data_IF_149830075257
#
_entry.id   IF_149830075257
#
_cell.length_a   1.000
_cell.length_b   1.000
_cell.length_c   1.000
_cell.angle_alpha   90.00
_cell.angle_beta   90.00
_cell.angle_gamma   90.00
#
_symmetry.space_group_name_H-M   'P 1'
#
loop_
_entity.id
_entity.type
_entity.pdbx_description
1 polymer ?
#
# COMPACT_ATOMS: atom_id res chain seq x y z
N UNK A 1 -10.52 -12.90 26.45
CA UNK A 1 -9.96 -12.57 25.23
C UNK A 1 -8.86 -11.58 25.52
N UNK A 2 -7.68 -11.90 25.18
CA UNK A 2 -6.39 -10.97 25.74
C UNK A 2 -6.18 -10.28 24.07
N UNK A 3 -6.96 -9.32 23.76
CA UNK A 3 -6.90 -8.59 22.36
C UNK A 3 -5.34 -7.91 22.51
N UNK A 4 -4.18 -8.92 21.77
CA UNK A 4 -3.04 -7.82 22.01
C UNK A 4 -3.21 -6.65 20.79
N UNK A 5 -3.19 -5.03 20.69
CA UNK A 5 -3.39 -4.25 19.65
C UNK A 5 -2.23 -4.99 18.43
N UNK A 6 -3.09 -5.32 17.43
CA UNK A 6 -1.43 -5.69 16.14
C UNK A 6 -0.77 -4.72 16.35
N UNK A 7 0.45 -4.99 15.92
CA UNK A 7 1.45 -3.98 16.06
C UNK A 7 1.56 -3.23 14.35
N UNK A 8 1.96 -2.26 13.94
CA UNK A 8 1.89 -1.36 13.13
C UNK A 8 2.64 -1.84 11.73
N UNK A 9 3.36 -2.83 11.92
CA UNK A 9 4.03 -3.88 10.80
C UNK A 9 3.03 -4.76 10.78
N UNK A 10 2.68 -5.69 11.51
CA UNK A 10 1.38 -6.51 11.45
C UNK A 10 0.26 -5.72 10.25
N UNK A 11 -0.24 -5.19 10.66
CA UNK A 11 -1.16 -4.28 10.24
C UNK A 11 -1.23 -3.87 8.91
N UNK A 12 0.49 -3.06 8.30
CA UNK A 12 1.15 -2.70 7.09
C UNK A 12 0.87 -4.18 6.04
N UNK A 13 1.72 -4.90 6.87
CA UNK A 13 1.51 -6.20 6.33
C UNK A 13 0.03 -6.72 5.46
N UNK A 14 -0.79 -6.84 6.08
CA UNK A 14 -2.18 -6.92 5.99
C UNK A 14 -2.72 -5.90 4.98
N UNK A 15 -2.26 -4.72 4.64
CA UNK A 15 -2.90 -3.72 4.04
C UNK A 15 -1.86 -3.69 2.65
N UNK A 16 -1.03 -3.95 2.55
CA UNK A 16 0.05 -4.68 1.77
C UNK A 16 -0.81 -5.78 1.08
N UNK A 17 -0.87 -6.76 1.66
CA UNK A 17 -1.66 -7.93 1.07
C UNK A 17 -3.05 -7.88 0.21
N UNK A 18 -3.59 -7.07 1.15
CA UNK A 18 -5.47 -6.64 0.70
C UNK A 18 -5.58 -5.68 -0.52
N UNK A 19 -3.98 -4.52 -0.81
CA UNK A 19 -4.18 -3.95 -1.67
C UNK A 19 -3.70 -4.91 -2.92
N UNK A 20 -2.92 -5.47 -3.05
CA UNK A 20 -2.26 -6.19 -4.21
C UNK A 20 -3.26 -7.09 -4.59
N UNK A 21 -4.26 -7.98 -3.23
CA UNK A 21 -5.04 -9.20 -4.15
C UNK A 21 -6.10 -7.92 -4.63
N UNK A 22 -6.76 -7.18 -3.82
CA UNK A 22 -7.56 -6.33 -5.02
C UNK A 22 -7.37 -6.06 -6.07
N UNK A 23 -6.38 -5.11 -6.50
CA UNK A 23 -5.98 -4.79 -7.46
C UNK A 23 -5.83 -6.01 -8.32
N UNK A 24 -5.03 -6.84 -7.87
CA UNK A 24 -5.25 -7.79 -9.29
C UNK A 24 -6.27 -8.75 -9.61
N UNK A 25 -7.13 -9.35 -8.36
CA UNK A 25 -7.71 -9.83 -8.49
C UNK A 25 -9.20 -9.13 -9.03
N UNK A 26 -9.68 -8.07 -8.57
CA UNK A 26 -10.52 -7.44 -9.13
C UNK A 26 -10.42 -5.82 -9.84
N UNK A 27 -9.46 -5.15 -9.80
CA UNK A 27 -9.36 -3.84 -10.33
C UNK A 27 -8.91 -3.79 -11.28
N UNK A 28 -7.88 -4.78 -12.35
CA UNK A 28 -7.17 -5.24 -13.52
C UNK A 28 -8.30 -5.95 -14.18
N UNK A 29 -9.38 -6.76 -13.76
CA UNK A 29 -10.35 -7.56 -14.83
C UNK A 29 -11.30 -6.41 -14.90
N UNK A 30 -11.73 -5.47 -14.27
CA UNK A 30 -12.57 -4.44 -14.49
C UNK A 30 -11.94 -3.62 -15.61
N UNK A 31 -10.68 -3.16 -15.28
CA UNK A 31 -9.85 -2.34 -16.40
C UNK A 31 -9.47 -2.61 -17.69
N UNK A 32 -9.85 -4.27 -17.64
CA UNK A 32 -9.51 -5.32 -18.82
C UNK A 32 -10.85 -5.37 -19.47
N UNK A 33 -12.01 -5.06 -18.81
CA UNK A 33 -12.99 -5.51 -19.46
C UNK A 33 -13.98 -4.12 -20.16
N UNK A 34 -13.46 -3.29 -19.46
CA UNK A 34 -13.37 -1.55 -20.35
C UNK A 34 -13.41 -1.37 -21.23
N UNK A 35 -13.68 -1.13 -22.39
CA UNK A 35 -13.02 -0.36 -23.78
C UNK A 35 -13.00 1.19 -23.21
N UNK A 36 -11.62 1.79 -22.66
CA UNK A 36 -11.31 2.78 -22.71
C UNK A 36 -10.19 3.37 -23.96
N UNK A 37 -11.20 4.43 -23.99
CA UNK A 37 -10.43 5.25 -25.18
C UNK A 37 -9.55 6.56 -24.62
N UNK A 38 -10.11 7.04 -23.58
CA UNK A 38 -9.19 7.87 -23.03
C UNK A 38 -7.62 7.76 -21.64
N UNK A 39 -7.90 6.29 -21.30
CA UNK A 39 -6.44 5.58 -21.15
C UNK A 39 -6.27 4.47 -21.38
N UNK A 40 -5.53 4.08 -22.41
CA UNK A 40 -5.75 3.03 -23.23
C UNK A 40 -5.57 1.48 -21.96
N UNK A 41 -6.23 0.49 -21.92
CA UNK A 41 -6.28 -0.59 -21.28
C UNK A 41 -4.60 -1.16 -21.13
N UNK A 42 -3.38 -1.00 -22.28
CA UNK A 42 -2.68 -0.70 -22.50
C UNK A 42 -1.44 -0.27 -22.05
N UNK A 43 -1.62 0.38 -21.15
CA UNK A 43 -1.17 1.52 -20.53
C UNK A 43 -1.49 1.48 -18.52
N UNK A 44 -2.59 1.51 -18.63
CA UNK A 44 -3.25 1.02 -17.20
C UNK A 44 -2.83 0.34 -16.76
N UNK A 45 -3.28 -0.90 -17.43
CA UNK A 45 -3.18 -2.78 -16.40
C UNK A 45 -1.93 -2.69 -16.29
N UNK A 46 -0.58 -2.66 -16.99
CA UNK A 46 0.99 -2.75 -16.50
C UNK A 46 1.01 -2.13 -15.47
N UNK A 47 0.85 -0.88 -15.29
CA UNK A 47 1.02 0.53 -14.26
C UNK A 47 -0.02 -0.43 -13.11
N UNK A 48 -1.34 -1.17 -13.36
CA UNK A 48 -1.69 -1.44 -11.72
C UNK A 48 -1.11 -2.67 -11.68
N UNK A 49 -0.85 -3.51 -12.34
CA UNK A 49 0.26 -4.67 -11.81
C UNK A 49 1.67 -4.25 -11.29
N UNK A 50 2.44 -3.59 -11.52
CA UNK A 50 3.41 -2.94 -11.12
C UNK A 50 3.76 -2.41 -9.84
N UNK A 51 2.24 -1.70 -9.33
CA UNK A 51 1.76 -1.67 -8.28
C UNK A 51 1.38 -2.63 -7.19
N UNK A 52 0.93 -3.29 -7.78
CA UNK A 52 0.11 -4.52 -6.87
C UNK A 52 1.78 -5.35 -6.45
N UNK A 53 2.83 -5.64 -7.55
CA UNK A 53 3.61 -5.82 -7.35
C UNK A 53 4.86 -5.60 -6.80
N UNK A 54 5.00 -4.23 -6.41
CA UNK A 54 5.47 -3.56 -5.78
C UNK A 54 4.86 -3.44 -4.14
N UNK A 55 3.49 -3.48 -3.75
CA UNK A 55 2.92 -4.14 -3.21
C UNK A 55 3.22 -5.36 -2.09
N UNK A 56 3.55 -6.31 -3.01
CA UNK A 56 4.06 -7.91 -2.56
C UNK A 56 5.41 -7.70 -1.90
N UNK A 57 6.46 -6.88 -2.87
CA UNK A 57 7.53 -6.87 -2.74
C UNK A 57 7.91 -5.87 -1.57
N UNK A 58 7.20 -5.22 -0.93
CA UNK A 58 6.80 -4.53 0.20
C UNK A 58 6.95 -5.27 1.13
N UNK A 59 6.09 -6.31 1.07
CA UNK A 59 5.07 -7.75 2.24
C UNK A 59 6.05 -7.94 2.71
N UNK A 60 6.87 -9.11 1.49
CA UNK A 60 8.07 -9.73 1.85
C UNK A 60 9.26 -9.45 2.12
N UNK A 61 9.53 -7.80 1.84
CA UNK A 61 10.47 -7.29 2.57
C UNK A 61 10.63 -6.98 4.07
N UNK A 62 8.68 -6.71 4.68
CA UNK A 62 8.38 -6.11 5.88
C UNK A 62 8.52 -8.11 6.66
N UNK A 63 8.47 -8.95 6.20
CA UNK A 63 8.36 -10.87 6.88
C UNK A 63 10.00 -10.39 6.93
N UNK A 64 10.10 -10.82 5.84
CA UNK A 64 11.90 -10.74 5.72
C UNK A 64 12.58 -9.79 6.77
N UNK A 65 12.17 -8.79 7.10
CA UNK A 65 12.80 -7.69 7.81
C UNK A 65 12.09 -7.97 9.54
N UNK A 66 11.15 -8.68 10.06
CA UNK A 66 10.46 -9.29 10.73
C UNK A 66 11.19 -10.47 11.23
N UNK A 67 11.47 -11.69 10.06
CA UNK A 67 12.23 -12.67 10.51
C UNK A 67 13.52 -12.48 11.26
N UNK A 68 14.43 -11.68 10.36
CA UNK A 68 15.62 -11.82 10.17
C UNK A 68 17.00 -11.21 11.28
N UNK A 69 16.17 -10.39 12.19
CA UNK A 69 16.98 -8.98 12.23
C UNK A 69 17.13 -9.22 13.92
N UNK A 70 18.55 -9.19 14.12
CA UNK A 70 19.58 -8.57 15.72
C UNK A 70 20.29 -7.13 15.35
N UNK A 71 19.17 -6.87 14.52
CA UNK A 71 19.62 -5.28 13.81
C UNK A 71 19.83 -4.35 15.10
N UNK A 72 21.26 -3.09 14.95
CA UNK A 72 21.60 -1.78 15.38
C UNK A 72 20.15 -0.97 15.38
N UNK A 73 19.71 0.07 16.59
CA UNK A 73 18.48 0.41 16.25
C UNK A 73 18.59 1.52 14.76
N UNK A 74 19.63 2.02 14.42
CA UNK A 74 19.39 3.39 13.69
C UNK A 74 19.23 2.60 12.08
N UNK A 75 19.66 1.38 11.82
CA UNK A 75 19.26 0.80 10.08
C UNK A 75 17.79 0.26 10.65
N UNK A 76 17.62 -0.32 11.52
CA UNK A 76 16.10 -0.07 11.93
C UNK A 76 14.98 1.27 11.71
N UNK A 77 15.61 2.23 11.95
CA UNK A 77 14.91 3.60 11.80
C UNK A 77 14.89 4.19 10.52
N UNK A 78 16.06 3.28 9.52
CA UNK A 78 15.79 4.34 8.33
C UNK A 78 15.23 3.33 7.35
N UNK A 79 15.47 2.17 8.03
CA UNK A 79 14.40 1.36 6.54
C UNK A 79 13.21 1.06 6.89
N UNK A 80 12.32 1.54 8.32
CA UNK A 80 10.72 1.81 8.45
C UNK A 80 10.51 3.22 7.66
N UNK A 81 11.54 4.00 8.26
CA UNK A 81 11.11 5.36 7.46
C UNK A 81 11.13 5.51 5.76
N UNK A 82 12.01 4.86 5.22
CA UNK A 82 12.04 4.53 4.30
C UNK A 82 10.32 3.69 3.39
N UNK A 83 10.39 2.26 4.09
CA UNK A 83 9.28 1.63 3.59
C UNK A 83 7.98 2.70 3.94
N UNK A 84 8.17 3.26 5.19
CA UNK A 84 7.10 4.53 5.29
C UNK A 84 6.68 5.40 4.26
N UNK A 85 7.89 5.92 3.74
CA UNK A 85 7.50 6.62 2.43
C UNK A 85 7.37 6.08 1.21
N UNK A 86 7.88 5.13 1.05
CA UNK A 86 7.19 4.26 -0.04
C UNK A 86 5.78 3.94 -0.10
N UNK A 87 5.08 3.87 1.15
CA UNK A 87 3.70 4.08 1.31
C UNK A 87 2.74 4.80 0.78
N UNK A 88 3.48 5.88 1.43
CA UNK A 88 2.65 7.06 0.96
C UNK A 88 2.74 7.52 -0.60
N UNK A 89 4.07 7.12 -1.40
CA UNK A 89 3.99 7.45 -2.51
C UNK A 89 2.96 6.32 -3.18
N UNK A 90 3.13 5.35 -2.85
CA UNK A 90 1.81 4.09 -3.72
C UNK A 90 0.59 4.52 -3.46
N UNK A 91 0.44 5.07 -2.21
CA UNK A 91 -1.10 5.15 -2.22
C UNK A 91 -1.70 6.77 -2.66
N UNK A 92 -0.63 8.00 -3.00
CA UNK A 92 -0.96 8.61 -4.05
C UNK A 92 -1.32 7.93 -5.13
N UNK A 93 -0.22 7.19 -5.47
CA UNK A 93 -0.28 6.79 -6.83
C UNK A 93 -1.77 5.65 -7.65
N UNK A 94 -2.08 5.12 -6.25
CA UNK A 94 -3.85 4.56 -5.87
C UNK A 94 -4.82 5.18 -5.96
N UNK A 95 -4.83 7.11 -5.28
CA UNK A 95 -5.92 7.97 -5.48
C UNK A 95 -5.65 8.80 -6.61
N UNK A 96 -4.48 8.80 -7.23
CA UNK A 96 -4.22 9.68 -8.89
C UNK A 96 -4.98 8.46 -9.42
N UNK A 97 -4.64 7.33 -9.70
CA UNK A 97 -5.27 6.30 -10.41
C UNK A 97 -7.14 6.48 -10.29
N UNK A 98 -7.38 6.09 -8.89
CA UNK A 98 -8.98 6.74 -8.66
C UNK A 98 -9.80 7.66 -9.10
N UNK A 99 -8.85 9.03 -9.17
CA UNK A 99 -9.52 10.31 -9.93
C UNK A 99 -9.35 10.43 -11.03
N UNK A 100 -8.30 9.14 -12.10
CA UNK A 100 -8.54 9.26 -13.48
C UNK A 100 -9.42 8.21 -14.03
N UNK A 101 -10.28 7.61 -13.15
CA UNK A 101 -11.70 6.55 -13.08
C UNK A 101 -12.82 7.41 -12.91
N UNK A 102 -12.49 8.49 -12.57
CA UNK A 102 -13.98 9.45 -12.34
C UNK A 102 -14.63 9.89 -12.92
N UNK A 103 -15.89 9.65 -13.42
CA UNK A 103 -16.59 9.95 -14.16
C UNK A 103 -16.79 8.34 -15.68
N UNK A 104 -16.30 7.75 -15.43
CA UNK A 104 -15.97 6.47 -16.43
C UNK A 104 -17.57 5.37 -15.97
N UNK A 105 -18.50 5.67 -16.16
CA UNK A 105 -19.58 4.77 -16.09
C UNK A 105 -20.05 4.48 -15.07
N UNK A 106 -21.30 3.67 -14.07
CA UNK A 106 -21.62 3.12 -13.30
C UNK A 106 -20.51 1.94 -12.82
N UNK A 107 -20.25 1.08 -13.79
CA UNK A 107 -19.24 -0.28 -13.55
C UNK A 107 -17.34 0.31 -13.28
N UNK A 108 -17.08 1.98 -13.26
CA UNK A 108 -16.07 2.04 -12.68
C UNK A 108 -16.01 2.53 -11.34
N UNK A 109 -17.74 3.04 -11.10
CA UNK A 109 -17.87 3.26 -9.93
C UNK A 109 -17.12 2.80 -8.90
N UNK A 110 -17.63 1.47 -8.96
CA UNK A 110 -16.93 0.98 -7.61
C UNK A 110 -15.30 0.39 -7.39
N UNK A 111 -14.59 0.43 -8.90
CA UNK A 111 -13.02 0.53 -9.01
C UNK A 111 -13.09 1.46 -8.51
N UNK A 112 -12.82 3.00 -8.69
CA UNK A 112 -12.95 3.90 -7.71
C UNK A 112 -13.24 4.17 -6.72
N UNK A 113 -14.13 3.61 -6.06
CA UNK A 113 -14.28 3.35 -4.32
C UNK A 113 -13.38 2.80 -3.75
N UNK A 114 -12.93 1.47 -4.41
CA UNK A 114 -11.95 0.66 -4.27
C UNK A 114 -10.90 1.42 -4.00
N UNK A 115 -10.03 1.59 -5.11
CA UNK A 115 -8.89 2.51 -4.90
C UNK A 115 -8.63 3.64 -4.20
N UNK A 116 -10.04 4.64 -4.15
CA UNK A 116 -9.90 5.44 -3.17
C UNK A 116 -9.62 4.84 -1.44
N UNK A 117 -10.26 3.72 -1.63
CA UNK A 117 -10.01 3.04 -0.06
C UNK A 117 -8.55 2.47 0.25
N UNK A 118 -7.97 2.20 -0.82
CA UNK A 118 -6.55 1.13 -0.91
C UNK A 118 -5.45 2.65 -0.96
N UNK A 119 -6.31 3.51 -1.44
CA UNK A 119 -5.03 4.76 -0.71
C UNK A 119 -5.20 5.44 0.48
N UNK A 120 -5.92 5.50 1.10
CA UNK A 120 -6.44 5.76 2.48
C UNK A 120 -6.06 5.07 3.03
N UNK A 121 -5.91 3.46 2.93
CA UNK A 121 -5.48 2.27 4.05
C UNK A 121 -3.87 2.31 4.05
N UNK A 122 -3.02 2.37 2.84
CA UNK A 122 -1.86 3.11 2.55
C UNK A 122 -1.18 4.32 3.17
N UNK A 123 -1.73 5.28 2.68
CA UNK A 123 -1.83 6.34 3.27
C UNK A 123 -1.75 6.40 5.45
N UNK A 124 -2.74 5.56 5.61
CA UNK A 124 -3.14 5.63 7.08
C UNK A 124 -1.76 4.45 7.80
N UNK A 125 -1.54 2.88 7.02
CA UNK A 125 -0.37 2.45 7.59
C UNK A 125 0.77 3.13 7.37
N UNK A 126 1.20 4.39 6.43
CA UNK A 126 2.79 4.77 6.51
C UNK A 126 2.38 5.68 7.73
N UNK A 127 1.15 6.59 8.07
CA UNK A 127 1.40 7.20 9.25
C UNK A 127 1.59 6.15 10.17
N UNK A 128 0.53 5.21 10.59
CA UNK A 128 0.86 4.59 11.84
C UNK A 128 2.66 4.12 12.01
N UNK A 129 2.57 2.93 10.67
CA UNK A 129 4.09 3.04 10.67
C UNK A 129 4.84 3.91 11.11
N UNK A 130 5.45 4.79 10.56
CA UNK A 130 5.72 5.84 10.74
C UNK A 130 5.92 6.42 12.46
N UNK A 131 4.92 6.52 13.18
CA UNK A 131 4.38 7.23 14.33
C UNK A 131 5.06 5.87 15.30
N UNK A 132 5.20 4.25 14.81
CA UNK A 132 5.93 3.26 15.57
C UNK A 132 7.67 3.67 15.87
N UNK A 133 7.94 4.43 14.53
CA UNK A 133 9.35 4.56 14.82
C UNK A 133 9.78 5.20 16.06
N UNK A 134 9.17 6.79 16.40
CA UNK A 134 8.98 7.74 17.23
C UNK A 134 8.79 6.90 18.98
N UNK A 135 8.43 5.89 18.53
CA UNK A 135 7.90 5.08 20.59
C UNK A 135 8.57 3.99 20.36
N UNK A 136 10.11 3.75 19.52
CA UNK A 136 10.91 2.91 20.40
C UNK A 136 11.66 3.86 21.13
N UNK A 137 12.27 3.02 22.61
CA UNK A 137 13.54 3.63 23.53
C UNK A 137 14.43 3.96 22.55
N UNK A 138 14.97 5.11 22.50
CA UNK A 138 16.48 5.30 21.98
C UNK A 138 16.15 5.85 20.48
N UNK A 139 15.01 6.36 20.68
CA UNK A 139 15.21 7.18 19.49
C UNK A 139 15.46 9.11 19.53
N UNK A 140 15.59 9.75 18.43
CA UNK A 140 16.57 10.74 18.02
C UNK A 140 16.20 12.25 18.88
N UNK A 141 15.18 12.06 19.95
CA UNK A 141 14.70 13.06 20.54
C UNK A 141 14.86 12.65 22.27
N UNK A 142 15.59 11.78 22.48
CA UNK A 142 16.04 11.05 23.74
C UNK A 142 17.70 11.05 24.46
#
# INVERSE_FOLDING_TARGET
>A
MNRRPLDGATLTLWVLVATSTLTLGYVVPQVLADPFEGATPQKAVPALQAMALFDVSMAVGLVLFKHRWSQPGALRFSALGLLSVALLIQGLAYADASMAYLGHGPEMELVVWVLGAMALALILAATRLARSIWEVPGGPGR
#
